data_IF_410987153591
#
_entry.id   IF_410987153591
#
_cell.length_a   1.000
_cell.length_b   1.000
_cell.length_c   1.000
_cell.angle_alpha   90.00
_cell.angle_beta   90.00
_cell.angle_gamma   90.00
#
_symmetry.space_group_name_H-M   'P 1'
#
loop_
_entity.id
_entity.type
_entity.pdbx_description
1 polymer ?
#
# COMPACT_ATOMS: atom_id res chain seq x y z
N UNK A 1 -3.42 14.66 -10.35
CA UNK A 1 -4.36 13.86 -9.53
C UNK A 1 -3.86 15.12 -8.15
N UNK A 2 -5.06 14.54 -7.13
CA UNK A 2 -5.06 15.30 -5.81
C UNK A 2 -4.15 14.65 -5.11
N UNK A 3 -3.57 15.26 -3.96
CA UNK A 3 -2.45 15.18 -2.81
C UNK A 3 -2.72 16.29 -2.28
N UNK A 4 -2.59 15.22 -0.96
CA UNK A 4 -2.90 15.86 0.60
C UNK A 4 -1.67 15.91 1.14
N UNK A 5 -1.17 16.98 1.78
CA UNK A 5 0.02 17.58 2.96
C UNK A 5 0.09 18.12 3.87
N UNK A 6 0.39 17.02 5.09
CA UNK A 6 0.19 17.43 6.18
C UNK A 6 1.91 17.33 7.24
N UNK A 7 2.35 18.33 6.97
CA UNK A 7 3.50 18.35 8.12
C UNK A 7 3.88 19.52 9.20
N UNK A 8 4.60 19.32 10.32
CA UNK A 8 4.76 20.28 10.88
C UNK A 8 6.09 21.42 10.74
N UNK A 9 6.91 20.66 10.10
CA UNK A 9 7.90 21.61 8.93
C UNK A 9 7.10 22.46 7.99
N UNK A 10 6.89 23.96 8.09
CA UNK A 10 6.60 24.98 6.93
C UNK A 10 7.16 24.49 5.41
N UNK A 11 9.41 24.56 5.86
CA UNK A 11 9.60 24.48 4.85
C UNK A 11 9.53 23.28 4.02
N UNK A 12 9.10 22.25 4.49
CA UNK A 12 9.22 21.01 3.89
C UNK A 12 8.02 20.77 3.40
N UNK A 13 6.64 21.20 4.14
CA UNK A 13 5.46 21.54 3.32
C UNK A 13 4.96 22.37 2.02
N UNK A 14 5.39 23.63 2.17
CA UNK A 14 5.82 24.84 1.32
C UNK A 14 6.75 23.68 -0.26
N UNK A 15 8.25 23.67 -0.04
CA UNK A 15 8.68 22.40 -0.62
C UNK A 15 8.29 21.65 -1.30
N UNK A 16 7.25 20.50 -0.94
CA UNK A 16 6.20 19.68 -1.73
C UNK A 16 5.52 19.63 -1.86
N UNK A 17 4.82 21.09 -1.76
CA UNK A 17 3.43 21.23 -2.55
C UNK A 17 3.64 21.65 -3.70
N UNK A 18 5.18 22.97 -3.65
CA UNK A 18 5.30 23.61 -4.91
C UNK A 18 6.19 22.61 -5.58
N UNK A 19 6.55 21.14 -5.27
CA UNK A 19 7.46 20.38 -6.00
C UNK A 19 6.07 19.65 -6.97
N UNK A 20 5.35 19.22 -6.53
CA UNK A 20 4.23 18.46 -7.03
C UNK A 20 3.17 19.62 -7.76
N UNK A 21 3.01 20.68 -7.28
CA UNK A 21 2.00 21.25 -8.36
C UNK A 21 2.52 21.55 -9.64
N UNK A 22 4.10 22.16 -9.64
CA UNK A 22 5.42 22.70 -10.73
C UNK A 22 4.74 20.72 -11.50
N UNK A 23 4.91 19.65 -11.19
CA UNK A 23 4.54 18.30 -11.51
C UNK A 23 3.07 17.89 -12.09
N UNK A 24 2.45 19.23 -11.86
CA UNK A 24 0.79 18.78 -12.71
C UNK A 24 -0.09 18.53 -11.43
N UNK A 25 0.22 18.24 -10.37
CA UNK A 25 -0.81 17.46 -9.12
C UNK A 25 -1.41 19.00 -8.15
N UNK A 26 -2.73 18.80 -7.93
CA UNK A 26 -3.71 19.38 -7.19
C UNK A 26 -3.52 18.98 -5.59
N UNK A 27 -2.24 20.27 -5.07
CA UNK A 27 -2.08 19.94 -4.01
C UNK A 27 -3.06 20.50 -2.94
N UNK A 28 -2.98 19.83 -1.74
CA UNK A 28 -4.38 20.56 -0.47
C UNK A 28 -3.32 20.57 0.80
N UNK A 29 -2.02 21.59 1.29
CA UNK A 29 -1.52 21.57 2.36
C UNK A 29 -1.92 22.18 3.48
N UNK A 30 -1.90 21.39 4.80
CA UNK A 30 -2.06 22.10 6.03
C UNK A 30 -1.33 21.17 6.81
N UNK A 31 -0.95 22.08 8.23
CA UNK A 31 -0.38 21.49 9.08
C UNK A 31 -1.12 20.85 10.07
N UNK A 32 -2.72 21.15 10.30
CA UNK A 32 -3.42 20.07 11.21
C UNK A 32 -4.47 18.98 10.05
N UNK A 33 -3.93 17.88 10.10
CA UNK A 33 -4.70 16.43 9.76
C UNK A 33 -6.49 16.70 9.67
N UNK A 34 -6.81 17.23 10.89
CA UNK A 34 -8.49 17.91 10.68
C UNK A 34 -8.81 18.95 9.60
N UNK A 35 -7.96 19.87 9.38
CA UNK A 35 -8.06 20.31 8.02
C UNK A 35 -8.35 19.69 6.66
N UNK A 36 -7.45 19.00 6.25
CA UNK A 36 -7.70 18.15 5.54
C UNK A 36 -8.47 17.14 5.09
N UNK A 37 -9.34 17.08 6.21
CA UNK A 37 -10.46 16.13 6.16
C UNK A 37 -11.53 16.42 4.76
N UNK A 38 -12.04 17.72 4.88
CA UNK A 38 -12.95 17.53 3.35
C UNK A 38 -12.13 17.57 2.20
N UNK A 39 -11.27 17.60 2.29
CA UNK A 39 -10.53 16.65 0.96
C UNK A 39 -9.62 15.44 0.47
N UNK A 40 -10.03 14.80 1.82
CA UNK A 40 -9.42 12.96 1.95
C UNK A 40 -9.90 12.29 0.97
N UNK A 41 -11.37 12.56 0.62
CA UNK A 41 -12.07 11.30 -0.65
C UNK A 41 -11.73 11.30 -1.83
N UNK A 42 -10.85 10.52 -2.96
CA UNK A 42 -10.46 10.84 -3.97
C UNK A 42 -8.97 11.49 -3.90
N UNK A 43 -8.58 11.67 -3.04
CA UNK A 43 -6.96 12.00 -2.97
C UNK A 43 -6.19 10.79 -3.31
N UNK A 44 -5.10 10.51 -3.78
CA UNK A 44 -4.24 9.78 -4.66
C UNK A 44 -3.05 10.10 -3.35
N UNK A 45 -3.02 10.86 -2.67
CA UNK A 45 -1.99 10.55 -1.36
C UNK A 45 -1.96 11.58 -0.73
N UNK A 46 -1.24 11.42 0.66
CA UNK A 46 -0.81 11.91 2.00
C UNK A 46 0.75 12.34 2.23
N UNK A 47 0.89 13.48 2.01
CA UNK A 47 2.59 13.67 2.53
C UNK A 47 2.45 13.87 3.71
N UNK A 48 3.46 12.96 4.74
CA UNK A 48 3.42 13.48 6.11
C UNK A 48 5.23 13.29 6.70
N UNK A 49 5.67 14.52 7.43
CA UNK A 49 6.66 14.27 8.19
C UNK A 49 6.49 13.42 9.48
N UNK A 50 7.34 12.64 10.23
CA UNK A 50 7.63 11.86 11.59
C UNK A 50 6.63 12.29 12.32
N UNK A 51 6.21 13.41 12.67
CA UNK A 51 5.49 13.78 14.09
C UNK A 51 4.30 13.60 13.34
N UNK A 52 3.59 13.70 12.49
CA UNK A 52 1.90 13.49 12.11
C UNK A 52 1.96 12.39 11.34
N UNK A 53 2.50 11.82 11.09
CA UNK A 53 2.37 10.55 10.59
C UNK A 53 1.38 9.49 10.99
N UNK A 54 1.70 8.59 12.12
CA UNK A 54 0.32 8.39 12.82
C UNK A 54 -0.95 8.93 12.81
N UNK A 55 -1.16 10.09 13.55
CA UNK A 55 -2.31 10.84 13.55
C UNK A 55 -3.03 11.35 12.60
N UNK A 56 -1.90 11.87 11.59
CA UNK A 56 -2.83 12.19 10.00
C UNK A 56 -3.23 10.78 9.46
N UNK A 57 -2.44 9.84 9.06
CA UNK A 57 -3.11 8.22 8.39
C UNK A 57 -4.26 7.80 9.22
N UNK A 58 -4.13 7.82 10.40
CA UNK A 58 -5.25 7.30 11.51
C UNK A 58 -6.46 8.05 10.74
N UNK A 59 -6.49 9.29 11.45
CA UNK A 59 -7.78 10.18 11.32
C UNK A 59 -8.28 10.53 9.91
N UNK A 60 -7.45 10.18 8.60
CA UNK A 60 -8.13 10.16 7.16
C UNK A 60 -8.25 9.30 6.42
N UNK A 61 -7.91 7.93 7.40
CA UNK A 61 -8.09 6.39 7.03
C UNK A 61 -10.10 6.29 7.47
N UNK A 62 -9.83 6.85 8.77
CA UNK A 62 -11.40 7.21 9.37
C UNK A 62 -12.50 7.88 8.48
N UNK A 63 -11.70 8.88 7.81
CA UNK A 63 -12.56 9.63 6.78
C UNK A 63 -12.65 9.55 5.54
N UNK A 64 -12.37 8.47 5.36
CA UNK A 64 -12.46 7.31 3.93
C UNK A 64 -11.05 8.11 2.75
N UNK A 65 -10.31 8.53 3.11
CA UNK A 65 -9.10 8.27 2.51
C UNK A 65 -8.24 6.96 2.61
N UNK A 66 -8.30 6.65 1.20
CA UNK A 66 -7.76 5.32 0.61
C UNK A 66 -6.45 5.21 0.09
N UNK A 67 -6.02 6.45 -0.59
CA UNK A 67 -4.53 7.18 -0.91
C UNK A 67 -3.16 6.26 -0.26
N UNK A 68 -2.04 6.58 -0.76
CA UNK A 68 -0.77 6.27 -0.35
C UNK A 68 -0.45 7.47 0.49
N UNK A 69 -0.12 6.80 1.89
CA UNK A 69 0.67 7.42 2.64
C UNK A 69 2.07 7.41 3.04
N UNK A 70 2.98 8.92 2.43
CA UNK A 70 4.10 8.74 2.55
C UNK A 70 5.08 9.77 3.26
N UNK A 71 5.94 9.02 3.80
CA UNK A 71 7.13 10.24 4.98
C UNK A 71 7.70 10.99 3.97
N UNK A 72 7.86 12.30 4.57
CA UNK A 72 8.74 13.51 4.11
C UNK A 72 9.54 13.84 4.78
N UNK A 73 11.09 13.79 5.24
CA UNK A 73 11.81 14.53 5.85
C UNK A 73 13.27 14.53 5.21
N UNK A 74 13.70 15.35 6.08
CA UNK A 74 15.14 15.11 6.53
C UNK A 74 15.91 13.75 6.98
N UNK A 75 17.15 13.51 6.06
CA UNK A 75 17.70 12.52 5.91
C UNK A 75 18.22 11.53 5.30
N UNK A 76 18.50 10.28 5.33
CA UNK A 76 18.97 9.56 3.72
C UNK A 76 17.99 8.74 3.93
N UNK A 77 18.12 8.50 2.24
CA UNK A 77 16.52 7.52 1.65
C UNK A 77 16.20 6.25 3.04
N UNK A 78 17.48 5.42 3.12
CA UNK A 78 17.54 4.80 3.93
C UNK A 78 16.97 4.41 5.49
N UNK A 79 17.21 5.81 6.14
CA UNK A 79 17.29 5.94 7.72
C UNK A 79 15.23 6.17 7.11
N UNK A 80 14.89 7.23 6.50
CA UNK A 80 13.18 7.79 6.02
C UNK A 80 12.45 6.14 5.96
N UNK A 81 13.20 5.14 4.98
CA UNK A 81 12.62 3.81 4.18
C UNK A 81 12.50 3.07 5.57
N UNK A 82 13.29 3.09 6.71
CA UNK A 82 13.09 2.16 8.11
C UNK A 82 12.18 3.08 8.59
N UNK A 83 11.50 4.29 9.07
CA UNK A 83 10.97 4.81 9.53
C UNK A 83 9.43 4.54 9.08
N UNK A 84 9.29 5.26 7.74
CA UNK A 84 8.16 4.41 7.23
C UNK A 84 7.85 3.72 6.99
N UNK A 85 8.61 1.75 7.76
CA UNK A 85 8.69 0.84 7.89
C UNK A 85 7.62 0.61 8.82
N UNK A 86 8.64 1.15 10.36
CA UNK A 86 8.31 0.88 11.53
C UNK A 86 7.15 1.56 11.71
N UNK A 87 6.74 2.60 10.97
CA UNK A 87 5.14 3.88 11.31
C UNK A 87 4.31 2.99 10.14
N UNK A 88 4.46 1.97 9.57
CA UNK A 88 3.60 1.17 8.57
C UNK A 88 3.02 2.20 7.61
N UNK A 89 4.19 3.08 6.65
CA UNK A 89 3.57 3.92 5.59
C UNK A 89 3.92 3.48 4.11
N UNK A 90 3.26 3.77 3.37
CA UNK A 90 3.26 3.46 1.77
C UNK A 90 4.81 2.99 1.23
N UNK A 91 5.29 4.43 1.61
CA UNK A 91 6.98 4.59 1.58
C UNK A 91 7.38 5.97 2.34
N UNK A 92 8.83 6.60 1.56
CA UNK A 92 9.16 7.43 2.06
C UNK A 92 10.03 8.32 1.04
N UNK A 93 10.38 9.74 1.29
CA UNK A 93 10.92 10.42 -0.07
C UNK A 93 11.77 11.02 0.85
N UNK A 94 13.01 10.61 0.95
CA UNK A 94 13.98 11.70 1.82
C UNK A 94 14.49 13.45 0.81
N UNK A 95 14.37 14.53 2.03
CA UNK A 95 14.36 15.50 1.71
C UNK A 95 14.46 16.69 0.82
N UNK A 96 14.69 17.71 0.95
CA UNK A 96 14.16 18.74 -0.01
C UNK A 96 15.96 19.00 -0.70
N UNK A 97 16.86 18.86 0.26
CA UNK A 97 18.34 18.79 0.14
C UNK A 97 19.07 18.27 -0.92
N UNK A 98 18.01 16.94 -1.55
CA UNK A 98 18.45 16.53 -2.66
C UNK A 98 18.12 16.84 -3.97
N UNK A 99 19.03 16.77 -4.70
CA UNK A 99 18.89 17.66 -6.21
C UNK A 99 17.45 17.14 -6.99
N UNK A 100 16.84 15.57 -6.97
CA UNK A 100 16.11 15.17 -7.64
C UNK A 100 14.71 14.81 -6.75
N UNK A 101 14.78 15.72 -5.42
CA UNK A 101 13.74 15.66 -4.62
C UNK A 101 12.44 15.42 -5.34
N UNK A 102 12.06 17.23 -6.40
CA UNK A 102 11.01 17.05 -6.97
C UNK A 102 10.70 16.10 -8.29
N UNK A 103 11.34 15.43 -8.69
CA UNK A 103 11.24 13.69 -9.58
C UNK A 103 11.25 12.76 -8.80
N UNK A 104 11.46 12.21 -7.63
CA UNK A 104 11.08 11.46 -6.57
C UNK A 104 10.05 11.65 -6.01
N UNK A 105 9.79 12.67 -5.59
CA UNK A 105 8.20 12.70 -4.91
C UNK A 105 7.30 12.50 -5.98
N UNK A 106 7.20 12.84 -7.01
CA UNK A 106 6.12 12.93 -8.04
C UNK A 106 6.25 11.69 -8.16
N UNK A 107 7.13 10.46 -8.91
CA UNK A 107 7.49 9.29 -8.97
C UNK A 107 6.53 8.66 -7.87
N UNK A 108 7.00 8.91 -6.53
CA UNK A 108 6.12 8.48 -5.73
C UNK A 108 4.73 9.03 -5.57
N UNK A 109 4.32 9.61 -5.89
CA UNK A 109 2.54 10.44 -5.73
C UNK A 109 2.13 8.98 -6.76
N UNK A 110 3.01 9.07 -7.97
CA UNK A 110 2.26 8.43 -9.41
C UNK A 110 2.14 6.80 -8.96
N UNK A 111 3.45 6.89 -8.30
CA UNK A 111 3.21 4.63 -8.19
C UNK A 111 2.05 4.00 -7.79
N UNK A 112 1.38 3.86 -8.55
CA UNK A 112 0.54 2.83 -8.16
C UNK A 112 0.21 1.98 -7.04
N UNK A 113 -0.19 1.76 -6.31
CA UNK A 113 -0.46 0.14 -5.04
C UNK A 113 -0.05 -0.55 -6.47
N UNK A 114 0.63 -1.88 -5.40
CA UNK A 114 0.99 -3.37 -6.47
C UNK A 114 -0.02 -4.86 -5.99
N UNK A 115 -0.51 -4.93 -6.87
CA UNK A 115 -1.30 -5.94 -5.85
C UNK A 115 -0.88 -7.72 -6.48
N UNK A 116 -0.37 -8.21 -5.75
CA UNK A 116 0.06 -10.14 -6.58
C UNK A 116 -0.99 -10.41 -6.27
N UNK A 117 -1.79 -10.86 -7.26
CA UNK A 117 -2.13 -11.80 -7.44
C UNK A 117 -1.77 -13.38 -7.10
N UNK A 118 -2.39 -14.08 -6.28
CA UNK A 118 -1.94 -15.78 -6.35
C UNK A 118 -2.75 -16.68 -6.25
N UNK A 119 -3.36 -17.49 -7.29
CA UNK A 119 -4.33 -17.96 -7.88
C UNK A 119 -3.83 -19.06 -8.77
N UNK A 120 -4.15 -20.25 -8.92
CA UNK A 120 -4.11 -21.33 -9.64
C UNK A 120 -5.54 -21.57 -10.99
N UNK A 121 -6.67 -20.65 -11.04
CA UNK A 121 -7.61 -20.18 -11.36
C UNK A 121 -7.17 -18.66 -11.98
N UNK A 122 -6.95 -19.49 -13.53
CA UNK A 122 -6.62 -17.92 -14.62
C UNK A 122 -8.12 -17.12 -14.65
N UNK A 123 -8.99 -17.53 -14.59
CA UNK A 123 -10.16 -17.17 -14.69
C UNK A 123 -10.57 -16.21 -13.93
N UNK A 124 -10.41 -16.68 -12.23
CA UNK A 124 -10.55 -15.98 -11.15
C UNK A 124 -9.50 -14.89 -11.16
N UNK A 125 -8.41 -14.88 -11.24
CA UNK A 125 -7.03 -13.97 -11.16
C UNK A 125 -7.72 -12.84 -12.22
N UNK A 126 -8.30 -13.47 -13.13
CA UNK A 126 -8.10 -12.26 -14.79
C UNK A 126 -9.54 -11.30 -13.71
N UNK A 127 -10.45 -12.15 -13.56
CA UNK A 127 -11.87 -10.94 -12.89
C UNK A 127 -11.23 -9.99 -11.75
N UNK A 128 -10.19 -10.89 -11.40
CA UNK A 128 -10.09 -9.90 -10.36
C UNK A 128 -9.23 -8.61 -10.59
N UNK A 129 -8.52 -9.03 -11.83
CA UNK A 129 -7.22 -7.86 -12.48
C UNK A 129 -8.62 -6.96 -12.69
N UNK A 130 -9.31 -7.06 -13.70
CA UNK A 130 -9.96 -6.16 -14.49
C UNK A 130 -10.61 -5.25 -12.90
N UNK A 131 -10.60 -5.70 -11.84
CA UNK A 131 -11.51 -4.85 -11.08
C UNK A 131 -10.91 -4.07 -10.11
N UNK A 132 -9.99 -4.68 -9.64
CA UNK A 132 -8.90 -3.79 -9.31
C UNK A 132 -7.59 -2.94 -9.95
N UNK A 133 -7.40 -3.54 -11.69
CA UNK A 133 -7.05 -1.94 -12.47
C UNK A 133 -8.14 -0.93 -13.01
N UNK A 134 -9.59 -1.01 -12.22
CA UNK A 134 -10.64 -0.53 -12.93
C UNK A 134 -10.27 0.52 -11.74
N UNK A 135 -10.25 0.22 -10.26
CA UNK A 135 -9.38 1.32 -9.69
C UNK A 135 -8.09 1.38 -9.05
N UNK A 136 -7.45 1.11 -9.86
CA UNK A 136 -5.60 2.26 -10.13
C UNK A 136 -5.20 1.05 -9.83
N UNK A 137 -4.91 0.13 -9.19
CA UNK A 137 -3.81 -0.84 -8.73
C UNK A 137 -3.14 -1.14 -10.31
N UNK A 138 -1.90 -1.48 -9.69
CA UNK A 138 -0.82 -2.01 -10.89
C UNK A 138 -1.02 -3.96 -10.50
N UNK A 139 -1.29 -4.62 -11.61
CA UNK A 139 -1.20 -5.61 -11.05
C UNK A 139 -0.14 -6.82 -11.66
N UNK A 140 0.19 -7.80 -10.75
CA UNK A 140 0.48 -8.78 -10.38
C UNK A 140 0.29 -10.50 -10.78
N UNK A 141 0.27 -11.27 -11.44
CA UNK A 141 -0.01 -12.38 -11.20
C UNK A 141 0.28 -13.90 -11.16
N UNK A 142 0.40 -14.82 -10.43
CA UNK A 142 1.17 -15.57 -10.36
C UNK A 142 0.24 -16.63 -10.00
N UNK A 143 0.68 -18.26 -10.89
CA UNK A 143 -0.16 -19.46 -10.93
C UNK A 143 -0.11 -20.08 -9.90
N UNK A 144 1.00 -19.64 -8.90
CA UNK A 144 1.78 -20.31 -7.97
C UNK A 144 2.40 -19.82 -7.22
N UNK A 145 3.20 -20.44 -5.80
CA UNK A 145 3.95 -19.95 -5.05
C UNK A 145 4.94 -19.92 -5.63
N UNK A 146 5.89 -20.59 -6.29
CA UNK A 146 7.30 -20.52 -7.27
C UNK A 146 7.11 -19.36 -7.66
N UNK A 147 6.03 -18.79 -8.61
CA UNK A 147 6.55 -17.64 -9.66
C UNK A 147 6.14 -16.80 -8.95
N UNK A 148 5.42 -16.68 -7.56
CA UNK A 148 4.85 -15.71 -6.45
C UNK A 148 6.52 -14.97 -5.92
N UNK A 149 6.94 -16.02 -5.17
CA UNK A 149 8.15 -16.23 -4.43
C UNK A 149 9.41 -15.46 -5.70
N UNK A 150 9.42 -15.90 -6.56
CA UNK A 150 10.10 -15.08 -8.30
C UNK A 150 9.64 -13.93 -8.32
N UNK A 151 8.40 -13.37 -8.10
CA UNK A 151 8.26 -11.58 -7.91
C UNK A 151 7.95 -10.67 -6.79
N UNK A 152 8.55 -11.49 -5.71
CA UNK A 152 8.43 -10.92 -4.34
C UNK A 152 10.00 -10.43 -4.24
N UNK A 153 11.17 -11.61 -4.35
CA UNK A 153 12.61 -11.76 -4.71
C UNK A 153 12.95 -9.99 -5.29
N UNK A 154 12.55 -10.05 -6.61
CA UNK A 154 13.10 -8.76 -7.19
C UNK A 154 12.07 -7.44 -6.69
N UNK A 155 13.15 -6.64 -5.85
CA UNK A 155 12.77 -5.38 -5.27
C UNK A 155 11.84 -4.50 -6.27
N UNK A 156 12.07 -4.45 -7.53
CA UNK A 156 11.52 -3.72 -8.80
C UNK A 156 9.92 -3.96 -8.78
N UNK A 157 9.78 -5.18 -8.65
CA UNK A 157 8.30 -5.83 -8.60
C UNK A 157 7.42 -6.60 -7.98
N UNK A 158 8.28 -6.38 -6.41
CA UNK A 158 7.50 -6.43 -5.18
C UNK A 158 6.19 -6.13 -5.08
N UNK A 159 5.22 -6.23 -4.17
CA UNK A 159 3.90 -5.74 -3.90
C UNK A 159 3.73 -5.55 -2.63
N UNK A 160 2.97 -4.27 -2.92
CA UNK A 160 2.33 -4.18 -1.25
C UNK A 160 1.36 -4.70 -0.75
N UNK A 161 0.55 -5.74 -1.23
CA UNK A 161 -0.24 -6.36 -1.19
C UNK A 161 -0.08 -8.04 -2.29
N UNK A 162 -0.40 -8.94 -1.10
CA UNK A 162 -0.77 -10.39 -2.18
C UNK A 162 -2.30 -10.80 -1.74
N UNK A 163 -3.09 -10.97 -2.99
CA UNK A 163 -4.19 -11.68 -2.65
C UNK A 163 -3.91 -13.33 -3.07
N UNK A 164 -4.29 -13.93 -1.76
CA UNK A 164 -3.57 -15.02 -2.14
C UNK A 164 -4.76 -16.44 -1.94
N UNK A 165 -4.80 -17.48 -3.19
CA UNK A 165 -5.81 -18.45 -3.04
C UNK A 165 -5.17 -19.69 -1.54
N UNK A 166 -6.23 -19.77 -1.12
CA UNK A 166 -6.06 -20.97 -0.05
C UNK A 166 -5.32 -22.63 -0.81
N UNK A 167 -6.02 -23.10 -1.87
CA UNK A 167 -6.39 -24.29 -1.91
C UNK A 167 -5.78 -23.75 -3.32
N UNK A 168 -4.46 -24.00 -3.41
CA UNK A 168 -3.63 -24.06 -4.56
C UNK A 168 -3.03 -25.73 -4.44
N UNK A 169 -2.41 -26.34 -6.00
CA UNK A 169 -1.81 -27.72 -6.33
C UNK A 169 -0.35 -27.52 -5.62
N UNK A 170 0.29 -28.23 -5.43
CA UNK A 170 2.04 -28.34 -5.00
C UNK A 170 2.11 -27.39 -3.64
N UNK A 171 1.92 -26.42 -3.23
CA UNK A 171 2.27 -25.43 -2.37
C UNK A 171 0.79 -24.81 -1.39
N UNK A 172 0.53 -25.32 -0.70
CA UNK A 172 -0.74 -24.62 0.29
C UNK A 172 -0.86 -22.95 0.56
N UNK A 173 -1.39 -22.73 0.06
CA UNK A 173 -1.31 -20.85 0.56
C UNK A 173 -1.17 -20.22 1.94
N UNK A 174 -1.62 -21.16 2.75
CA UNK A 174 -1.53 -20.98 3.96
C UNK A 174 0.21 -21.45 4.47
N UNK A 175 1.21 -22.07 3.79
CA UNK A 175 2.29 -22.40 4.17
C UNK A 175 2.79 -20.79 3.10
N UNK A 176 2.65 -20.60 2.18
CA UNK A 176 3.21 -19.41 1.26
C UNK A 176 3.00 -17.91 2.12
N UNK A 177 1.92 -17.95 2.85
CA UNK A 177 1.78 -17.01 3.95
C UNK A 177 2.64 -17.02 5.13
N UNK A 178 2.86 -17.95 5.80
CA UNK A 178 4.12 -18.47 6.73
C UNK A 178 5.66 -18.09 6.28
N UNK A 179 5.71 -18.48 5.13
CA UNK A 179 6.90 -17.81 3.92
C UNK A 179 7.16 -16.52 4.22
N UNK A 180 6.29 -15.55 3.58
CA UNK A 180 5.90 -14.46 3.73
C UNK A 180 6.34 -13.71 5.08
N UNK A 181 5.06 -13.89 6.22
CA UNK A 181 5.45 -13.42 7.37
C UNK A 181 6.41 -13.53 8.51
N UNK A 182 6.61 -14.62 7.61
CA UNK A 182 8.20 -15.45 8.72
C UNK A 182 9.41 -14.47 8.30
N UNK A 183 9.28 -14.22 7.47
CA UNK A 183 10.69 -13.73 6.86
C UNK A 183 10.79 -11.85 6.75
N UNK A 184 11.96 -11.39 7.45
CA UNK A 184 12.01 -9.71 7.65
C UNK A 184 12.28 -8.77 6.46
N UNK A 185 12.10 -9.64 5.10
CA UNK A 185 12.08 -9.11 3.94
C UNK A 185 10.86 -8.84 3.26
N UNK A 186 9.99 -9.91 3.58
CA UNK A 186 8.82 -10.01 2.90
C UNK A 186 7.50 -9.83 4.07
N UNK A 187 7.57 -9.48 5.42
CA UNK A 187 6.72 -9.35 6.54
C UNK A 187 5.96 -8.07 6.15
N UNK A 188 6.97 -6.90 5.69
CA UNK A 188 5.48 -5.61 5.61
C UNK A 188 4.76 -6.02 4.59
N UNK A 189 4.97 -7.28 3.39
CA UNK A 189 3.71 -7.07 2.45
C UNK A 189 2.47 -7.33 3.39
N UNK A 190 1.70 -6.99 2.72
CA UNK A 190 0.15 -7.11 3.40
C UNK A 190 -0.52 -8.49 2.54
N UNK A 191 -0.90 -9.50 3.46
CA UNK A 191 -1.53 -10.94 2.58
C UNK A 191 -2.34 -11.08 3.00
N UNK A 192 -3.57 -11.15 2.37
CA UNK A 192 -5.12 -11.36 2.52
C UNK A 192 -5.20 -12.91 1.77
N UNK A 193 -6.01 -13.46 2.76
CA UNK A 193 -6.70 -15.05 1.64
C UNK A 193 -7.90 -14.91 1.34
N UNK A 194 -7.77 -15.22 -0.26
CA UNK A 194 -8.86 -15.27 -1.45
C UNK A 194 -9.55 -16.46 -1.48
N UNK A 195 -11.13 -17.06 -0.73
CA UNK A 195 -11.32 -17.91 -0.49
C UNK A 195 -12.55 -17.84 -0.37
N UNK A 196 -13.30 -19.64 -1.26
CA UNK A 196 -14.55 -19.68 -0.96
C UNK A 196 -14.70 -20.89 0.02
N UNK A 197 -14.01 -20.60 1.01
CA UNK A 197 -14.17 -21.59 2.55
C UNK A 197 -14.85 -21.02 3.35
N UNK A 198 -15.48 -21.72 4.62
CA UNK A 198 -16.16 -21.04 5.60
C UNK A 198 -15.34 -20.11 6.21
N UNK A 199 -16.34 -19.14 6.65
CA UNK A 199 -15.30 -18.20 7.52
C UNK A 199 -14.98 -18.40 8.76
N UNK A 200 -15.47 -19.45 9.67
CA UNK A 200 -15.01 -19.89 10.80
C UNK A 200 -13.32 -20.57 10.37
N UNK A 201 -12.99 -21.48 9.84
CA UNK A 201 -12.38 -21.78 8.77
C UNK A 201 -10.86 -20.92 8.73
N UNK A 202 -11.28 -19.89 7.82
CA UNK A 202 -10.57 -18.86 7.40
C UNK A 202 -10.19 -18.07 8.25
N UNK A 203 -10.90 -17.55 9.36
CA UNK A 203 -10.23 -17.04 10.30
C UNK A 203 -9.40 -17.83 11.36
N UNK A 204 -9.53 -18.80 11.62
CA UNK A 204 -8.35 -19.47 11.98
C UNK A 204 -6.89 -19.87 11.06
N UNK A 205 -7.31 -19.43 9.56
CA UNK A 205 -6.27 -19.84 8.75
C UNK A 205 -5.32 -18.51 8.87
N UNK A 206 -5.92 -17.37 9.28
CA UNK A 206 -5.29 -16.05 9.27
C UNK A 206 -4.27 -16.04 10.52
N UNK A 207 -5.11 -16.33 11.88
CA UNK A 207 -4.35 -16.11 12.84
C UNK A 207 -3.31 -16.85 12.79
N UNK A 208 -2.90 -18.13 12.24
CA UNK A 208 -2.52 -19.34 12.54
C UNK A 208 -1.01 -19.02 11.62
N UNK A 209 -1.44 -18.33 10.25
CA UNK A 209 -0.38 -17.84 9.18
C UNK A 209 0.32 -16.72 9.68
N UNK A 210 -0.67 -15.61 10.37
CA UNK A 210 -0.37 -14.21 10.44
C UNK A 210 -0.31 -13.88 8.89
N UNK A 211 -1.55 -13.78 8.69
CA UNK A 211 -2.26 -13.33 7.17
C UNK A 211 -2.84 -11.75 7.64
N UNK A 212 -2.90 -10.52 7.11
CA UNK A 212 -3.71 -9.41 7.63
C UNK A 212 -5.03 -9.50 6.94
N UNK A 213 -5.52 -10.20 6.77
CA UNK A 213 -7.27 -10.52 6.66
C UNK A 213 -7.68 -11.60 5.61
N UNK A 214 -8.65 -11.79 5.07
CA UNK A 214 -9.11 -12.77 4.22
C UNK A 214 -10.23 -11.60 3.51
N UNK A 215 -10.42 -12.00 1.98
CA UNK A 215 -11.71 -11.76 1.42
C UNK A 215 -12.42 -13.57 0.68
N UNK A 216 -13.92 -13.06 1.07
CA UNK A 216 -14.54 -13.98 0.37
C UNK A 216 -14.76 -14.06 -1.22
N UNK A 217 -14.41 -15.18 -1.93
CA UNK A 217 -14.46 -15.17 -3.24
C UNK A 217 -15.73 -14.67 -3.88
N UNK A 218 -16.48 -14.56 -3.04
CA UNK A 218 -18.20 -14.04 -3.62
C UNK A 218 -18.41 -12.40 -2.97
N UNK A 219 -17.62 -12.22 -2.09
CA UNK A 219 -17.74 -10.91 -1.80
C UNK A 219 -17.26 -9.55 -2.87
N UNK A 220 -17.56 -8.35 -2.93
CA UNK A 220 -16.93 -7.41 -3.86
C UNK A 220 -15.56 -7.22 -3.48
N UNK A 221 -14.66 -7.43 -3.50
CA UNK A 221 -13.27 -6.90 -3.25
C UNK A 221 -13.08 -5.20 -2.99
N UNK A 222 -14.09 -4.44 -3.56
CA UNK A 222 -13.56 -3.63 -3.26
C UNK A 222 -14.37 -2.30 -2.24
N UNK A 223 -15.05 -3.03 -1.12
CA UNK A 223 -15.30 -2.65 0.41
C UNK A 223 -14.15 -2.87 1.40
N UNK A 224 -13.19 -3.90 1.56
CA UNK A 224 -12.15 -3.98 2.05
C UNK A 224 -10.97 -3.59 1.53
N UNK A 225 -11.11 -3.56 -0.11
CA UNK A 225 -9.12 -2.95 -0.05
C UNK A 225 -9.59 -1.13 0.17
N UNK A 226 -11.09 -0.66 -0.08
CA UNK A 226 -10.97 1.07 0.48
C UNK A 226 -10.97 1.09 2.03
N UNK A 227 -11.25 -0.01 2.86
CA UNK A 227 -10.95 0.11 4.24
C UNK A 227 -9.97 0.14 4.62
N UNK A 228 -8.76 -0.66 4.13
CA UNK A 228 -7.91 -1.65 4.73
C UNK A 228 -6.44 -1.67 3.78
N UNK A 229 -6.84 -1.09 2.51
CA UNK A 229 -5.73 -0.67 1.79
C UNK A 229 -4.91 0.41 1.82
#
# INVERSE_FOLDING_TARGET
MKVLACCDSDILLHLAAAALERAGHQVVAQRSPHALVPAAAGAAALLVDAPQARAAAALLRDRGFSGRVLLVGDGTAEELARSARELELDGAVAGPQQEDFAARLAAAVESRRRVLIVDDSEIVARLLQEELEAKGFEILYAPDAEKATSIILKRATRPDLILLDINMPKVDGAQFCRFVKKNAMFRSIKVLFCSGEERSRIEKLVAECGADGYLSKGELLGKWIVENG
#
